data_IF_677544529697
#
_entry.id   IF_677544529697
#
_cell.length_a   1.000
_cell.length_b   1.000
_cell.length_c   1.000
_cell.angle_alpha   90.00
_cell.angle_beta   90.00
_cell.angle_gamma   90.00
#
_symmetry.space_group_name_H-M   'P 1'
#
loop_
_entity.id
_entity.type
_entity.pdbx_description
1 polymer ?
#
# COMPACT_ATOMS: atom_id res chain seq x y z
N UNK A 1 7.10 -10.96 -1.53
CA UNK A 1 6.72 -9.58 -1.09
C UNK A 1 5.21 -9.75 -0.83
N UNK A 2 4.61 -9.18 0.46
CA UNK A 2 3.38 -9.05 0.95
C UNK A 2 3.29 -7.89 0.91
N UNK A 3 1.82 -7.73 -0.31
CA UNK A 3 1.57 -6.68 -0.37
C UNK A 3 1.36 -5.38 0.66
N UNK A 4 0.59 -5.70 2.22
CA UNK A 4 0.85 -5.44 3.27
C UNK A 4 2.03 -4.42 3.63
N UNK A 5 3.31 -5.30 3.19
CA UNK A 5 4.60 -4.13 3.78
C UNK A 5 4.88 -3.09 2.89
N UNK A 6 3.63 -2.81 1.54
CA UNK A 6 3.91 -1.42 1.28
C UNK A 6 2.68 -0.29 2.34
N UNK A 7 2.46 -1.03 2.92
CA UNK A 7 1.15 0.19 3.37
C UNK A 7 1.68 0.28 5.07
N UNK A 8 1.66 1.49 5.55
CA UNK A 8 2.64 1.57 7.13
C UNK A 8 0.98 2.73 7.73
N UNK A 9 0.71 2.30 8.28
CA UNK A 9 -0.37 3.37 9.55
C UNK A 9 0.07 3.59 10.28
N UNK A 10 0.27 5.50 10.01
CA UNK A 10 0.41 6.20 11.03
C UNK A 10 -0.49 7.10 11.81
N UNK A 11 -0.37 6.80 13.13
CA UNK A 11 -1.38 7.40 14.14
C UNK A 11 -0.87 9.07 14.25
N UNK A 12 -1.44 10.00 15.24
CA UNK A 12 -1.36 10.79 15.78
C UNK A 12 -0.34 10.59 16.86
N UNK A 13 0.53 11.47 16.98
CA UNK A 13 1.44 11.33 18.64
C UNK A 13 1.12 11.51 19.68
N UNK A 14 -0.50 11.77 19.21
CA UNK A 14 -1.18 12.07 20.94
C UNK A 14 -1.80 10.92 20.49
N UNK A 15 -1.85 10.04 20.04
CA UNK A 15 -2.60 9.02 20.11
C UNK A 15 -2.21 8.08 20.79
N UNK A 16 -2.98 7.19 22.45
CA UNK A 16 -2.08 6.64 23.47
C UNK A 16 -3.00 4.89 22.80
N UNK A 17 -1.78 4.31 22.87
CA UNK A 17 -1.85 2.69 21.73
C UNK A 17 -2.86 1.85 22.91
N UNK A 18 -4.15 1.74 22.43
CA UNK A 18 -5.00 0.30 22.91
C UNK A 18 -4.26 -0.93 23.38
N UNK A 19 -4.20 -2.00 24.63
CA UNK A 19 -4.01 -3.38 24.16
C UNK A 19 -4.43 -3.91 22.78
N UNK A 20 -5.81 -3.84 22.18
CA UNK A 20 -6.14 -4.03 21.09
C UNK A 20 -5.41 -3.43 19.86
N UNK A 21 -4.94 -1.99 19.46
CA UNK A 21 -4.01 -2.24 18.61
C UNK A 21 -2.64 -2.50 18.54
N UNK A 22 -1.82 -2.93 19.90
CA UNK A 22 -0.89 -3.43 20.10
C UNK A 22 -1.03 -5.27 19.66
N UNK A 23 -2.01 -5.91 20.33
CA UNK A 23 -2.35 -6.84 19.78
C UNK A 23 -2.78 -7.05 17.63
N UNK A 24 -3.31 -6.18 17.42
CA UNK A 24 -3.57 -6.23 16.32
C UNK A 24 -2.68 -6.29 14.87
N UNK A 25 -1.46 -5.21 15.76
CA UNK A 25 -0.01 -5.01 14.94
C UNK A 25 0.96 -5.64 14.86
N UNK A 26 0.47 -6.76 15.82
CA UNK A 26 1.12 -7.99 16.43
C UNK A 26 1.20 -9.22 15.76
N UNK A 27 0.15 -9.03 15.10
CA UNK A 27 -0.28 -10.66 14.31
C UNK A 27 0.58 -11.01 13.06
N UNK A 28 1.01 -10.08 12.24
CA UNK A 28 1.23 -10.50 11.50
C UNK A 28 3.01 -11.05 11.10
N UNK A 29 3.46 -10.65 12.49
CA UNK A 29 4.83 -10.74 13.09
C UNK A 29 4.99 -12.03 13.43
N UNK A 30 3.60 -12.89 14.10
CA UNK A 30 3.10 -14.04 15.06
C UNK A 30 2.39 -15.53 13.95
N UNK A 31 1.67 -14.51 13.20
CA UNK A 31 1.01 -15.34 11.88
C UNK A 31 1.36 -14.98 10.16
N UNK A 32 2.79 -15.76 9.64
CA UNK A 32 2.82 -14.78 8.50
C UNK A 32 2.23 -15.32 7.75
N UNK A 33 1.04 -16.41 7.41
CA UNK A 33 0.24 -15.91 6.54
C UNK A 33 -1.45 -16.01 6.89
N UNK A 34 -1.57 -15.04 7.86
CA UNK A 34 -2.58 -14.43 8.28
C UNK A 34 -2.91 -12.57 7.55
N UNK A 35 -4.34 -13.05 7.11
CA UNK A 35 -4.41 -11.41 6.32
C UNK A 35 -4.42 -9.94 7.23
N UNK A 36 -3.71 -9.68 7.20
CA UNK A 36 -3.35 -8.36 8.07
C UNK A 36 -4.14 -6.94 7.62
N UNK A 37 -5.28 -6.75 8.04
CA UNK A 37 -6.51 -5.84 7.52
C UNK A 37 -5.76 -4.23 7.85
N UNK A 38 -4.48 -4.16 7.28
CA UNK A 38 -3.88 -2.29 7.43
C UNK A 38 -4.71 -1.65 7.02
N UNK A 39 -5.67 -1.24 7.15
CA UNK A 39 -6.44 -0.10 6.54
C UNK A 39 -6.73 1.07 7.72
N UNK A 40 -6.75 0.40 8.34
CA UNK A 40 -7.32 1.46 9.76
C UNK A 40 -8.42 1.71 10.44
N UNK A 41 -8.60 1.97 11.55
CA UNK A 41 -10.04 1.93 11.87
C UNK A 41 -10.65 3.55 12.66
N UNK A 42 -9.93 4.29 12.33
CA UNK A 42 -10.20 5.48 12.89
C UNK A 42 -9.65 7.09 12.14
N UNK A 43 -10.57 7.87 11.45
CA UNK A 43 -10.90 9.11 11.05
C UNK A 43 -9.57 9.62 11.20
N UNK A 44 -9.08 9.41 12.45
CA UNK A 44 -7.74 10.17 12.49
C UNK A 44 -6.29 9.43 11.67
N UNK A 45 -6.52 8.34 11.54
CA UNK A 45 -5.18 7.40 11.33
C UNK A 45 -4.97 7.50 9.72
N UNK A 46 -3.45 7.85 9.44
CA UNK A 46 -3.10 8.05 8.24
C UNK A 46 -2.32 6.70 7.51
N UNK A 47 -2.42 6.25 6.70
CA UNK A 47 -1.93 5.22 5.80
C UNK A 47 -1.22 5.93 4.74
N UNK A 48 0.04 5.39 4.86
CA UNK A 48 0.99 5.83 4.07
C UNK A 48 1.29 4.46 3.04
N UNK A 49 0.87 4.72 1.50
CA UNK A 49 1.27 3.99 0.47
C UNK A 49 2.39 4.11 0.02
N UNK A 50 3.72 3.41 0.47
CA UNK A 50 5.10 3.39 -0.02
C UNK A 50 5.01 2.42 -1.57
N UNK A 51 4.90 3.18 -3.13
CA UNK A 51 5.07 1.94 -4.20
C UNK A 51 6.45 1.31 -4.14
N UNK A 52 6.20 0.28 -4.81
CA UNK A 52 7.34 -0.35 -4.79
C UNK A 52 8.77 0.05 -6.04
N UNK A 53 7.82 0.73 -7.10
CA UNK A 53 8.96 1.89 -7.84
C UNK A 53 9.00 3.23 -7.07
N UNK A 54 10.31 3.19 -7.42
CA UNK A 54 11.13 4.50 -6.46
C UNK A 54 10.97 5.31 -7.27
N UNK A 55 10.39 5.87 -8.18
CA UNK A 55 9.66 6.65 -9.24
C UNK A 55 8.79 8.09 -9.03
N UNK A 56 8.41 6.79 -7.97
CA UNK A 56 6.96 7.68 -7.74
C UNK A 56 6.84 7.86 -5.60
N UNK A 57 6.71 8.87 -5.30
CA UNK A 57 6.76 9.21 -3.91
C UNK A 57 5.49 8.48 -3.67
N UNK A 58 5.57 8.29 -1.42
CA UNK A 58 4.96 7.77 -1.07
C UNK A 58 3.62 9.05 -1.17
N UNK A 59 2.17 7.79 -0.99
CA UNK A 59 0.80 8.63 -0.98
C UNK A 59 0.61 8.90 0.50
N UNK A 60 -0.29 10.13 1.01
CA UNK A 60 -0.77 9.53 2.11
C UNK A 60 -2.30 9.28 1.41
N UNK A 61 -2.86 8.29 2.47
CA UNK A 61 -4.52 8.19 2.40
C UNK A 61 -5.21 8.23 3.48
N UNK A 62 -6.69 8.65 4.00
CA UNK A 62 -7.47 8.54 4.60
C UNK A 62 -8.67 7.28 4.39
N UNK A 63 -8.97 6.68 5.57
CA UNK A 63 -9.80 5.61 5.74
C UNK A 63 -11.35 6.89 5.39
N UNK A 64 -12.15 6.59 4.41
CA UNK A 64 -13.28 6.96 4.65
C UNK A 64 -14.53 7.40 5.60
N UNK A 65 -14.57 8.59 5.91
CA UNK A 65 -15.42 8.82 7.37
C UNK A 65 -17.32 8.42 7.18
N UNK A 66 -17.15 7.22 7.29
CA UNK A 66 -18.42 6.26 7.41
C UNK A 66 -19.66 6.97 8.15
N UNK A 67 -20.30 7.60 7.94
CA UNK A 67 -21.17 7.98 9.46
C UNK A 67 -23.17 7.66 9.10
N UNK A 68 -23.26 6.81 7.99
CA UNK A 68 -24.32 6.24 7.77
C UNK A 68 -24.77 4.69 7.40
N UNK A 69 -25.55 4.17 8.11
CA UNK A 69 -26.15 2.41 7.61
C UNK A 69 -25.81 2.15 6.03
N UNK A 70 -26.25 3.12 5.24
CA UNK A 70 -26.23 3.00 3.43
C UNK A 70 -24.78 2.92 3.33
N UNK A 71 -23.71 3.80 4.10
CA UNK A 71 -22.77 4.65 3.23
C UNK A 71 -21.68 2.84 4.15
N UNK A 72 -21.91 2.30 5.28
CA UNK A 72 -21.53 0.90 5.17
C UNK A 72 -22.16 0.02 4.58
N UNK A 73 -23.20 -0.21 3.77
CA UNK A 73 -23.37 -1.44 3.46
C UNK A 73 -22.54 -1.11 1.63
N UNK A 74 -21.52 -0.07 1.30
CA UNK A 74 -20.90 -0.25 0.27
C UNK A 74 -19.37 -0.19 0.70
N UNK A 75 -18.97 -0.78 1.63
CA UNK A 75 -17.35 -1.01 2.47
C UNK A 75 -17.68 -3.05 2.00
N UNK A 76 -16.34 -2.74 1.06
CA UNK A 76 -15.44 -3.94 0.32
C UNK A 76 -14.54 -4.33 1.09
N UNK A 77 -13.90 -4.74 2.50
CA UNK A 77 -13.16 -5.33 3.50
C UNK A 77 -12.14 -5.68 1.87
N UNK A 78 -13.05 -6.36 1.23
CA UNK A 78 -11.60 -6.79 0.11
C UNK A 78 -10.56 -6.41 -0.92
N UNK A 79 -11.48 -5.17 -1.35
CA UNK A 79 -10.69 -4.41 -2.25
C UNK A 79 -9.78 -3.97 -2.64
N UNK A 80 -9.23 -3.84 -0.61
CA UNK A 80 -7.94 -2.95 -0.73
C UNK A 80 -6.58 -3.48 -1.00
N UNK A 81 -6.49 -5.14 -0.88
CA UNK A 81 -5.34 -5.53 -1.24
C UNK A 81 -5.42 -5.48 -2.92
N UNK A 82 -6.46 -5.69 -3.64
CA UNK A 82 -6.78 -5.77 -5.44
C UNK A 82 -5.97 -4.54 -5.44
N UNK A 83 -6.88 -2.94 -4.86
CA UNK A 83 -6.11 -1.48 -5.13
C UNK A 83 -5.10 -1.47 -5.28
N UNK A 84 -4.38 -2.05 -3.86
CA UNK A 84 -2.33 -1.83 -3.84
C UNK A 84 -2.01 -2.48 -5.20
N UNK A 85 -2.66 -4.05 -5.67
CA UNK A 85 -2.14 -4.54 -6.43
C UNK A 85 -2.19 -3.76 -7.83
N UNK A 86 -3.33 -3.26 -8.23
CA UNK A 86 -3.15 -2.24 -9.53
C UNK A 86 -2.85 -0.89 -8.81
N UNK A 87 -2.39 -0.73 -8.64
CA UNK A 87 -1.96 0.34 -8.06
C UNK A 87 0.11 0.10 -8.78
N UNK A 88 0.48 -0.98 -8.06
CA UNK A 88 1.56 -1.52 -8.27
C UNK A 88 1.67 -1.63 -10.10
N UNK A 89 0.57 -2.36 -10.66
CA UNK A 89 0.74 -2.70 -12.01
C UNK A 89 0.75 -1.69 -12.85
N UNK A 90 -0.22 -0.16 -12.36
CA UNK A 90 -0.34 0.99 -12.83
C UNK A 90 1.28 1.94 -12.91
N UNK A 91 1.77 1.39 -11.61
CA UNK A 91 2.85 1.90 -11.25
C UNK A 91 4.18 1.14 -11.99
N UNK A 92 4.13 0.35 -12.63
CA UNK A 92 4.78 -0.34 -13.12
C UNK A 92 5.81 -0.80 -12.22
N UNK A 93 7.04 -1.72 -12.64
CA UNK A 93 8.52 -2.16 -12.25
C UNK A 93 9.05 -1.18 -11.61
N UNK A 94 10.03 -1.39 -10.37
CA UNK A 94 10.70 -0.73 -10.36
C UNK A 94 11.94 -0.90 -11.20
N UNK A 95 12.09 0.23 -12.09
CA UNK A 95 13.30 0.23 -13.09
C UNK A 95 14.78 -0.02 -12.58
N UNK A 96 15.25 -0.73 -14.02
CA UNK A 96 16.71 -0.87 -13.35
C UNK A 96 17.47 0.51 -13.65
N UNK A 97 17.38 1.57 -14.24
CA UNK A 97 17.49 3.10 -14.20
C UNK A 97 17.70 3.83 -12.84
N UNK A 98 18.24 2.99 -12.08
CA UNK A 98 18.37 3.68 -10.71
C UNK A 98 19.93 3.42 -9.64
N UNK A 99 20.91 3.22 -10.35
CA UNK A 99 22.52 3.59 -10.05
C UNK A 99 22.75 4.73 -9.89
N UNK A 100 22.17 5.66 -8.81
CA UNK A 100 22.19 6.44 -8.09
C UNK A 100 22.42 6.70 -6.68
N UNK A 101 23.80 6.21 -6.27
CA UNK A 101 23.97 6.04 -4.80
C UNK A 101 23.85 7.48 -4.25
N UNK A 102 22.63 7.42 -3.60
CA UNK A 102 22.40 8.96 -2.75
C UNK A 102 20.79 9.18 -2.30
N UNK A 103 20.52 7.71 -1.39
CA UNK A 103 19.27 8.22 -0.55
C UNK A 103 19.56 6.71 0.44
N UNK A 104 20.84 6.58 1.03
CA UNK A 104 20.48 5.62 2.51
C UNK A 104 20.00 6.47 3.43
N UNK A 105 18.78 6.16 3.58
CA UNK A 105 18.38 6.29 5.04
C UNK A 105 18.72 5.35 5.76
N UNK A 106 19.47 5.42 6.91
CA UNK A 106 19.42 3.66 7.42
C UNK A 106 19.29 3.77 8.87
N UNK A 107 17.45 3.76 8.70
CA UNK A 107 17.00 3.57 9.89
C UNK A 107 15.59 2.51 9.60
N UNK A 108 15.87 1.79 8.28
CA UNK A 108 14.94 0.76 7.93
C UNK A 108 15.66 -0.24 7.31
N UNK A 109 16.98 -0.37 7.44
CA UNK A 109 17.50 -1.94 6.85
C UNK A 109 17.02 -3.04 6.87
N UNK A 110 16.59 -3.22 8.39
CA UNK A 110 16.05 -4.65 8.75
C UNK A 110 14.42 -5.39 7.97
N UNK A 111 14.27 -4.72 7.31
CA UNK A 111 12.14 -5.13 6.43
C UNK A 111 12.36 -4.15 5.48
N UNK A 112 12.81 -3.43 4.93
CA UNK A 112 13.30 -2.99 3.35
C UNK A 112 14.21 -3.94 2.60
N UNK A 113 14.87 -4.93 3.11
CA UNK A 113 15.16 -5.72 1.76
C UNK A 113 14.34 -7.11 1.50
N UNK A 114 13.36 -7.09 2.74
CA UNK A 114 12.21 -8.74 1.47
C UNK A 114 11.23 -8.15 1.39
N UNK A 115 11.51 -6.72 1.27
CA UNK A 115 9.89 -5.63 0.88
C UNK A 115 9.79 -5.72 -0.81
N UNK A 116 11.44 -5.88 -1.23
CA UNK A 116 11.19 -5.58 -2.61
C UNK A 116 11.31 -6.53 -3.46
N UNK A 117 10.63 -6.68 -4.41
CA UNK A 117 10.42 -7.88 -5.58
C UNK A 117 11.94 -8.34 -5.56
N UNK A 118 12.30 -9.46 -5.48
CA UNK A 118 13.60 -10.02 -6.34
C UNK A 118 13.88 -9.53 -7.62
N UNK A 119 15.17 -9.39 -7.83
CA UNK A 119 15.29 -8.85 -9.24
C UNK A 119 14.80 -10.09 -9.89
N UNK A 120 14.21 -9.99 -11.44
CA UNK A 120 13.73 -10.44 -12.27
C UNK A 120 12.56 -11.65 -11.50
N UNK A 121 11.61 -11.30 -10.69
CA UNK A 121 10.69 -11.56 -10.28
C UNK A 121 9.24 -10.95 -10.32
N UNK A 122 9.02 -10.00 -11.12
CA UNK A 122 8.01 -9.01 -11.21
C UNK A 122 6.49 -10.65 -11.78
N UNK A 123 5.74 -10.13 -11.10
CA UNK A 123 5.09 -11.16 -11.03
C UNK A 123 3.83 -11.15 -12.52
N UNK A 124 4.15 -10.38 -13.19
CA UNK A 124 3.61 -10.00 -14.85
C UNK A 124 5.07 -10.39 -15.71
N UNK A 125 4.79 -10.60 -16.87
CA UNK A 125 5.83 -10.35 -18.13
C UNK A 125 5.49 -8.99 -18.10
N UNK A 126 6.36 -8.35 -19.01
CA UNK A 126 6.88 -7.47 -19.93
C UNK A 126 5.28 -7.07 -20.61
N UNK A 127 4.69 -7.82 -21.18
CA UNK A 127 4.10 -7.56 -22.36
C UNK A 127 2.48 -7.69 -21.72
N UNK A 128 2.34 -8.52 -20.63
CA UNK A 128 1.35 -7.82 -20.24
C UNK A 128 1.21 -6.64 -19.24
N UNK A 129 2.46 -6.41 -18.35
CA UNK A 129 2.58 -4.82 -18.20
C UNK A 129 2.32 -3.59 -18.66
N UNK A 130 2.53 -4.13 -20.16
CA UNK A 130 2.18 -2.94 -21.16
C UNK A 130 0.95 -2.61 -21.15
N UNK A 131 0.18 -3.43 -21.00
CA UNK A 131 -1.26 -3.21 -21.47
C UNK A 131 -2.43 -2.30 -19.74
N UNK A 132 -1.23 -2.61 -19.06
CA UNK A 132 -1.56 -1.75 -17.36
C UNK A 132 -1.05 -0.65 -17.90
N UNK A 133 -0.04 -0.37 -18.37
CA UNK A 133 0.53 1.31 -18.56
C UNK A 133 -0.57 2.52 -18.68
N UNK A 134 -0.88 3.52 -18.00
CA UNK A 134 -1.35 4.75 -18.39
C UNK A 134 -0.98 5.57 -18.71
N UNK A 135 0.77 5.40 -18.60
CA UNK A 135 1.47 6.76 -18.65
C UNK A 135 1.32 7.45 -20.39
N UNK A 136 0.85 8.82 -20.03
CA UNK A 136 1.03 9.18 -21.37
C UNK A 136 -0.60 9.31 -21.88
N UNK A 137 -1.42 8.90 -21.14
CA UNK A 137 -3.18 8.61 -21.71
C UNK A 137 -3.83 9.55 -21.11
N UNK A 138 -4.59 9.92 -21.81
CA UNK A 138 -5.97 10.39 -21.10
C UNK A 138 -7.09 9.55 -20.38
N UNK A 139 -6.65 9.66 -19.30
CA UNK A 139 -7.51 9.20 -18.55
C UNK A 139 -9.29 9.90 -18.06
N UNK A 140 -9.85 9.24 -18.19
CA UNK A 140 -11.76 10.05 -17.60
C UNK A 140 -11.61 9.22 -16.00
N UNK A 141 -11.83 9.70 -14.96
CA UNK A 141 -12.18 9.28 -13.71
C UNK A 141 -14.08 8.84 -14.04
N UNK A 142 -14.47 7.95 -14.22
CA UNK A 142 -15.86 7.99 -13.63
C UNK A 142 -15.98 7.51 -12.04
N UNK A 143 -15.87 8.50 -11.24
CA UNK A 143 -15.98 8.40 -10.04
C UNK A 143 -17.21 7.37 -9.75
N UNK A 144 -17.03 6.30 -8.46
CA UNK A 144 -18.06 5.69 -8.36
C UNK A 144 -18.84 6.58 -7.31
N UNK A 145 -19.63 7.73 -7.62
CA UNK A 145 -20.23 8.56 -6.71
C UNK A 145 -21.74 8.84 -7.47
N UNK A 146 -22.39 8.43 -6.25
CA UNK A 146 -23.66 9.34 -5.59
C UNK A 146 -23.66 9.02 -4.55
#
# INVERSE_FOLDING_TARGET
MLLTSLVTLRRPTSYELTPEDIFESSLGGVFANDLQNHHGDSPTSTLIYTPSNPSYAPISLHTADVNSEDQRQKFAHYLWNAGILMAELVGGRPGEEGTGDEARNEESEVWAEESRWPAGTWWTDAEEEEKWSVKGETVLELGAGV
#
